data_IF_880837693977
#
_entry.id   IF_880837693977
#
_cell.length_a   1.000
_cell.length_b   1.000
_cell.length_c   1.000
_cell.angle_alpha   90.00
_cell.angle_beta   90.00
_cell.angle_gamma   90.00
#
_symmetry.space_group_name_H-M   'P 1'
#
loop_
_entity.id
_entity.type
_entity.pdbx_description
1 polymer ?
#
# COMPACT_ATOMS: atom_id res chain seq x y z
N UNK A 1 -39.10 -0.70 -43.59
CA UNK A 1 -37.83 -0.36 -43.65
C UNK A 1 -37.17 -0.61 -41.91
N UNK A 2 -37.33 -1.92 -41.52
CA UNK A 2 -36.44 -2.37 -40.22
C UNK A 2 -35.09 -1.86 -40.42
N UNK A 3 -35.27 -0.82 -39.38
CA UNK A 3 -33.77 -0.86 -38.40
C UNK A 3 -33.07 -1.85 -37.76
N UNK A 4 -32.36 -2.23 -38.80
CA UNK A 4 -31.32 -3.06 -38.25
C UNK A 4 -30.58 -1.90 -36.85
N UNK A 5 -30.69 -2.43 -35.38
CA UNK A 5 -30.45 -2.34 -34.35
C UNK A 5 -28.98 -2.77 -34.16
N UNK A 6 -28.38 -2.22 -34.97
CA UNK A 6 -26.41 -2.93 -34.57
C UNK A 6 -26.31 -2.96 -32.96
N UNK A 7 -26.48 -4.75 -32.87
CA UNK A 7 -26.29 -4.34 -31.31
C UNK A 7 -24.46 -4.82 -31.32
N UNK A 8 -24.34 -3.91 -30.73
CA UNK A 8 -22.89 -3.45 -30.82
C UNK A 8 -22.60 -4.67 -29.37
N UNK A 9 -22.13 -5.39 -29.21
CA UNK A 9 -21.88 -6.42 -28.19
C UNK A 9 -20.50 -6.35 -28.02
N UNK A 10 -20.80 -5.00 -26.65
CA UNK A 10 -19.68 -5.10 -25.82
C UNK A 10 -18.96 -5.94 -24.62
N UNK A 11 -17.78 -6.66 -24.96
CA UNK A 11 -17.40 -8.26 -24.64
C UNK A 11 -16.32 -6.96 -23.47
N UNK A 12 -16.55 -7.18 -22.51
CA UNK A 12 -15.68 -6.83 -21.38
C UNK A 12 -15.42 -8.19 -20.44
N UNK A 13 -13.86 -8.14 -19.77
CA UNK A 13 -13.39 -9.18 -18.60
C UNK A 13 -12.85 -8.18 -18.16
N UNK A 14 -13.07 -8.06 -16.42
CA UNK A 14 -13.17 -7.54 -15.45
C UNK A 14 -12.78 -8.46 -14.46
N UNK A 15 -11.57 -9.02 -14.00
CA UNK A 15 -10.98 -9.43 -12.60
C UNK A 15 -10.49 -8.86 -11.53
N UNK A 16 -10.38 -7.41 -11.95
CA UNK A 16 -9.47 -6.57 -11.11
C UNK A 16 -9.96 -6.68 -9.34
N UNK A 17 -8.79 -6.50 -8.97
CA UNK A 17 -9.17 -5.88 -7.11
C UNK A 17 -9.19 -7.31 -6.48
N UNK A 18 -8.72 -8.81 -6.69
CA UNK A 18 -8.38 -9.67 -6.32
C UNK A 18 -6.98 -10.49 -5.78
N UNK A 19 -6.76 -11.73 -5.61
CA UNK A 19 -5.68 -12.78 -5.44
C UNK A 19 -5.33 -13.88 -6.27
N UNK A 20 -5.69 -13.15 -7.52
CA UNK A 20 -5.32 -14.45 -8.96
C UNK A 20 -4.12 -14.36 -9.17
N UNK A 21 -3.43 -15.86 -9.04
CA UNK A 21 -1.72 -16.15 -9.08
C UNK A 21 -1.55 -16.61 -10.58
N UNK A 22 -0.35 -16.51 -10.71
CA UNK A 22 0.11 -17.31 -12.40
C UNK A 22 0.23 -16.46 -13.42
N UNK A 23 0.32 -17.65 -14.57
CA UNK A 23 0.56 -16.56 -15.56
C UNK A 23 -0.58 -16.39 -16.81
N UNK A 24 -0.57 -15.24 -17.11
CA UNK A 24 -1.82 -14.55 -18.35
C UNK A 24 -1.44 -15.51 -19.46
N UNK A 25 -2.29 -16.57 -19.26
CA UNK A 25 -2.14 -17.62 -20.61
C UNK A 25 -2.87 -16.64 -21.54
N UNK A 26 -1.56 -17.55 -22.96
CA UNK A 26 -2.25 -17.36 -24.32
C UNK A 26 -3.11 -17.45 -25.12
N UNK A 27 -4.30 -18.49 -24.64
CA UNK A 27 -5.44 -18.36 -25.02
C UNK A 27 -6.50 -17.03 -24.73
N UNK A 28 -6.09 -15.92 -24.35
CA UNK A 28 -6.71 -14.72 -23.73
C UNK A 28 -6.87 -14.01 -25.26
N UNK A 29 -5.73 -14.49 -26.08
CA UNK A 29 -5.76 -13.59 -27.80
C UNK A 29 -6.66 -14.70 -28.46
N UNK A 30 -7.61 -15.40 -28.11
CA UNK A 30 -8.58 -16.28 -28.79
C UNK A 30 -9.86 -15.60 -28.49
N UNK A 31 -9.80 -14.39 -27.87
CA UNK A 31 -10.83 -13.64 -27.03
C UNK A 31 -11.18 -12.36 -28.46
N UNK A 32 -11.26 -13.02 -30.16
CA UNK A 32 -11.31 -11.64 -30.47
C UNK A 32 -12.23 -10.51 -30.94
N UNK A 33 -13.52 -10.41 -29.78
CA UNK A 33 -14.79 -10.28 -29.76
C UNK A 33 -14.22 -9.14 -28.54
N UNK A 34 -13.23 -9.43 -27.62
CA UNK A 34 -12.93 -8.39 -26.37
C UNK A 34 -12.62 -6.94 -26.96
N UNK A 35 -13.72 -5.72 -26.27
CA UNK A 35 -13.58 -4.41 -25.86
C UNK A 35 -12.67 -4.06 -24.63
N UNK A 36 -12.50 -4.51 -23.60
CA UNK A 36 -12.12 -3.94 -22.30
C UNK A 36 -11.94 -5.25 -21.53
N UNK A 37 -10.08 -5.25 -21.16
CA UNK A 37 -9.68 -6.14 -20.20
C UNK A 37 -9.23 -5.73 -19.07
N UNK A 38 -10.03 -5.78 -17.45
CA UNK A 38 -9.17 -5.34 -16.73
C UNK A 38 -8.97 -6.77 -15.97
N UNK A 39 -7.28 -6.41 -15.13
CA UNK A 39 -6.60 -7.66 -14.81
C UNK A 39 -5.68 -6.99 -13.17
N UNK A 40 -5.90 -5.72 -13.50
CA UNK A 40 -5.45 -4.92 -12.07
C UNK A 40 -5.94 -5.37 -10.72
N UNK A 41 -4.46 -4.67 -10.25
CA UNK A 41 -4.45 -5.23 -8.45
C UNK A 41 -4.93 -6.56 -8.19
N UNK A 42 -4.18 -7.70 -9.12
CA UNK A 42 -3.44 -9.05 -8.90
C UNK A 42 -2.63 -9.46 -8.36
N UNK A 43 -1.80 -10.61 -8.65
CA UNK A 43 -0.56 -11.09 -8.58
C UNK A 43 -0.15 -12.16 -9.62
N UNK A 44 -0.88 -11.46 -10.90
CA UNK A 44 -0.25 -12.31 -12.11
C UNK A 44 1.62 -11.97 -11.90
N UNK A 45 2.13 -13.32 -12.51
CA UNK A 45 3.46 -13.19 -12.53
C UNK A 45 3.90 -13.33 -14.25
N UNK A 46 5.31 -13.60 -14.55
CA UNK A 46 5.45 -13.84 -15.73
C UNK A 46 5.18 -13.02 -16.93
N UNK A 47 5.28 -13.07 -17.89
CA UNK A 47 5.60 -11.95 -19.11
C UNK A 47 4.02 -11.90 -19.76
N UNK A 48 4.08 -10.71 -20.01
CA UNK A 48 2.62 -10.03 -20.88
C UNK A 48 2.33 -11.35 -22.23
N UNK A 49 1.47 -11.42 -22.52
CA UNK A 49 1.59 -12.74 -23.51
C UNK A 49 1.43 -12.04 -24.77
N UNK A 50 2.12 -12.37 -25.52
CA UNK A 50 2.03 -12.24 -27.20
C UNK A 50 0.89 -12.05 -27.89
N UNK A 51 0.08 -12.87 -27.04
CA UNK A 51 -1.45 -13.27 -28.18
C UNK A 51 -2.34 -11.89 -27.99
N UNK A 52 -1.68 -10.90 -26.41
CA UNK A 52 -2.64 -10.14 -26.24
C UNK A 52 -3.20 -8.96 -27.56
N UNK A 53 -1.68 -9.26 -28.81
CA UNK A 53 -1.78 -8.54 -30.14
C UNK A 53 -2.22 -8.82 -30.83
N UNK A 54 -3.69 -9.94 -30.53
CA UNK A 54 -4.61 -10.56 -31.29
C UNK A 54 -5.57 -10.00 -31.39
N UNK A 55 -6.07 -8.68 -29.93
CA UNK A 55 -7.05 -8.70 -29.76
C UNK A 55 -7.42 -7.50 -30.11
N UNK A 56 -7.88 -7.18 -31.80
CA UNK A 56 -7.76 -6.41 -32.56
C UNK A 56 -9.16 -5.10 -32.41
N UNK A 57 -9.82 -5.60 -31.71
CA UNK A 57 -10.71 -4.55 -30.92
C UNK A 57 -10.53 -4.31 -29.86
N UNK A 58 -9.91 -4.49 -29.08
CA UNK A 58 -9.50 -4.11 -27.58
C UNK A 58 -9.33 -2.61 -27.70
N UNK A 59 -9.94 -1.78 -26.62
CA UNK A 59 -9.79 -0.35 -26.44
C UNK A 59 -9.51 -0.22 -25.17
N UNK A 60 -9.39 -0.91 -24.03
CA UNK A 60 -8.85 -0.50 -23.07
C UNK A 60 -8.12 -1.95 -22.16
N UNK A 61 -7.12 -1.87 -21.70
CA UNK A 61 -6.05 -2.83 -21.10
C UNK A 61 -5.07 -2.25 -20.21
N UNK A 62 -5.61 -2.88 -18.62
CA UNK A 62 -5.36 -2.18 -17.20
C UNK A 62 -5.03 -3.98 -16.72
N UNK A 63 -3.72 -3.82 -16.70
CA UNK A 63 -2.50 -4.59 -16.22
C UNK A 63 -1.99 -4.23 -15.08
N UNK A 64 -2.33 -2.72 -14.26
CA UNK A 64 -1.47 -2.13 -13.18
C UNK A 64 -1.47 -3.02 -11.82
N UNK A 65 -0.72 -2.67 -10.94
CA UNK A 65 -0.53 -3.22 -9.89
C UNK A 65 -0.34 -5.45 -9.65
N UNK A 66 0.09 -5.47 -10.34
CA UNK A 66 0.65 -6.95 -10.72
C UNK A 66 2.18 -7.34 -10.21
N UNK A 67 2.49 -8.38 -10.69
CA UNK A 67 3.76 -8.92 -10.48
C UNK A 67 4.56 -8.87 -11.96
N UNK A 68 3.90 -8.46 -13.18
CA UNK A 68 4.59 -8.75 -14.45
C UNK A 68 5.81 -8.57 -14.52
N UNK A 69 6.73 -9.39 -15.30
CA UNK A 69 8.00 -9.30 -15.64
C UNK A 69 8.35 -9.48 -17.29
N UNK A 70 9.87 -8.90 -17.34
CA UNK A 70 9.79 -8.92 -19.03
C UNK A 70 9.53 -8.00 -19.85
N UNK A 71 9.47 -7.58 -21.41
CA UNK A 71 9.12 -6.94 -21.93
C UNK A 71 7.43 -6.37 -22.50
N UNK A 72 7.20 -5.30 -22.76
CA UNK A 72 5.69 -4.85 -23.46
C UNK A 72 6.01 -5.44 -24.87
N UNK A 73 5.32 -6.67 -25.13
CA UNK A 73 5.42 -7.02 -26.46
C UNK A 73 5.14 -5.78 -27.40
N UNK A 74 5.97 -5.63 -28.33
CA UNK A 74 5.43 -4.77 -29.58
C UNK A 74 4.39 -4.87 -30.13
N UNK A 75 4.14 -5.70 -30.20
CA UNK A 75 2.74 -6.21 -30.78
C UNK A 75 1.46 -4.98 -30.52
N UNK A 76 1.77 -4.97 -29.00
CA UNK A 76 0.72 -3.69 -28.72
C UNK A 76 0.44 -2.14 -29.17
N UNK A 77 1.88 -2.43 -29.75
CA UNK A 77 1.82 -0.86 -30.43
C UNK A 77 0.98 -1.13 -32.29
N UNK A 78 0.55 -2.48 -32.17
CA UNK A 78 -0.03 -2.08 -33.41
C UNK A 78 -2.00 -2.36 -33.52
N UNK A 79 -2.35 -2.17 -31.89
CA UNK A 79 -3.47 -2.57 -31.70
C UNK A 79 -4.23 -0.81 -31.96
N UNK A 80 -4.96 -0.98 -33.13
CA UNK A 80 -5.82 0.71 -33.87
C UNK A 80 -6.40 0.99 -32.32
N UNK A 81 -7.56 0.81 -32.25
CA UNK A 81 -8.56 0.42 -31.68
C UNK A 81 -8.35 0.99 -29.36
N UNK A 82 -6.71 0.51 -29.40
CA UNK A 82 -6.41 0.86 -27.93
C UNK A 82 -6.36 2.24 -27.70
N UNK A 83 -7.51 3.10 -26.93
CA UNK A 83 -7.23 4.20 -26.00
C UNK A 83 -6.98 3.96 -24.62
N UNK A 84 -6.85 3.12 -24.04
CA UNK A 84 -6.37 2.87 -22.88
C UNK A 84 -5.60 1.92 -22.27
N UNK A 85 -4.03 2.37 -21.84
CA UNK A 85 -3.24 1.36 -21.51
C UNK A 85 -2.72 1.53 -20.04
N UNK A 86 -2.73 0.95 -18.87
CA UNK A 86 -2.22 0.97 -17.72
C UNK A 86 -1.14 -0.80 -17.60
N UNK A 87 0.04 -0.58 -17.10
CA UNK A 87 1.06 -1.02 -17.17
C UNK A 87 2.04 -1.17 -15.83
N UNK A 88 1.36 0.04 -14.75
CA UNK A 88 1.91 0.56 -14.15
C UNK A 88 2.22 -0.35 -12.63
N UNK A 89 3.19 -0.01 -11.90
CA UNK A 89 3.15 -0.93 -10.68
C UNK A 89 3.61 -2.47 -11.20
N UNK A 90 4.53 -2.84 -12.06
CA UNK A 90 4.70 -4.16 -12.18
C UNK A 90 6.29 -3.84 -12.46
N UNK A 91 7.06 -5.40 -12.69
CA UNK A 91 8.57 -5.48 -12.61
C UNK A 91 8.77 -5.89 -14.30
N UNK A 92 8.22 -5.03 -15.10
CA UNK A 92 8.25 -4.89 -16.65
C UNK A 92 10.05 -3.92 -16.74
N UNK A 93 10.80 -4.71 -17.67
CA UNK A 93 11.46 -4.00 -18.01
C UNK A 93 12.15 -3.98 -19.53
N UNK A 94 12.72 -3.05 -20.21
CA UNK A 94 13.09 -2.74 -21.91
C UNK A 94 12.11 -1.45 -22.57
N UNK A 95 12.51 -1.21 -22.96
CA UNK A 95 12.17 0.23 -23.86
C UNK A 95 10.19 -0.21 -24.80
N UNK A 96 9.68 0.63 -24.02
CA UNK A 96 8.39 1.29 -24.37
C UNK A 96 8.00 1.02 -25.75
N UNK A 97 7.03 0.21 -26.58
CA UNK A 97 7.14 0.15 -27.23
C UNK A 97 6.28 1.15 -28.61
N UNK A 98 7.24 1.65 -29.32
CA UNK A 98 6.54 2.72 -30.54
C UNK A 98 5.32 2.40 -31.16
N UNK A 99 4.39 2.91 -30.75
CA UNK A 99 2.97 2.90 -31.33
C UNK A 99 2.17 4.46 -31.01
N UNK A 100 1.40 5.07 -31.86
CA UNK A 100 0.57 5.91 -31.49
C UNK A 100 -0.07 5.87 -30.34
N UNK A 101 -0.64 5.04 -30.15
CA UNK A 101 -1.65 4.29 -29.38
C UNK A 101 -0.93 4.54 -28.07
N UNK A 102 0.77 4.06 -27.88
CA UNK A 102 1.14 3.73 -26.88
C UNK A 102 1.97 5.07 -26.13
N UNK A 103 2.59 5.56 -26.80
CA UNK A 103 3.15 7.02 -26.84
C UNK A 103 2.40 7.97 -25.96
N UNK A 104 1.20 8.07 -26.64
CA UNK A 104 0.12 8.67 -26.29
C UNK A 104 -0.27 8.99 -25.14
N UNK A 105 -0.40 8.13 -24.02
CA UNK A 105 -0.49 7.71 -22.94
C UNK A 105 0.13 8.43 -21.73
N UNK A 106 -0.29 8.73 -20.72
CA UNK A 106 0.31 9.50 -19.34
C UNK A 106 1.23 8.45 -19.35
N UNK A 107 2.35 9.19 -18.58
CA UNK A 107 3.52 8.74 -17.61
C UNK A 107 3.64 7.58 -16.99
N UNK A 108 1.84 8.50 -16.19
CA UNK A 108 1.60 7.49 -14.84
C UNK A 108 1.29 5.67 -15.48
N UNK A 109 0.64 5.47 -16.26
CA UNK A 109 0.55 4.48 -17.32
C UNK A 109 1.37 3.22 -17.09
N UNK A 110 2.77 3.41 -16.38
CA UNK A 110 3.87 2.92 -17.33
C UNK A 110 4.87 3.23 -15.98
N UNK A 111 4.78 4.09 -14.90
CA UNK A 111 5.34 4.25 -13.61
C UNK A 111 5.30 3.00 -12.97
N UNK A 112 6.10 2.74 -11.95
CA UNK A 112 6.41 1.94 -11.03
C UNK A 112 7.24 0.41 -11.46
N UNK A 113 7.59 0.86 -12.75
CA UNK A 113 8.74 -0.29 -12.95
C UNK A 113 9.97 0.09 -13.41
N UNK A 114 10.87 -0.13 -12.34
CA UNK A 114 12.36 -0.01 -12.49
C UNK A 114 13.31 -0.03 -13.99
N UNK A 115 12.46 -0.85 -14.81
CA UNK A 115 13.08 -1.42 -15.70
C UNK A 115 12.84 -0.82 -16.56
N UNK A 116 11.74 -0.52 -17.16
CA UNK A 116 10.83 0.70 -18.27
C UNK A 116 12.01 1.99 -18.10
N UNK A 117 12.01 1.90 -20.09
CA UNK A 117 12.72 3.06 -20.74
C UNK A 117 11.56 3.68 -22.02
N UNK A 118 12.28 5.02 -22.30
CA UNK A 118 12.00 5.23 -23.45
C UNK A 118 10.24 6.07 -23.53
N UNK A 119 10.25 6.89 -24.39
CA UNK A 119 8.83 7.69 -24.28
C UNK A 119 7.18 6.48 -23.84
N UNK A 120 6.77 6.69 -23.35
CA UNK A 120 6.72 8.39 -22.35
C UNK A 120 7.27 8.77 -21.31
N UNK A 121 7.97 7.64 -20.69
CA UNK A 121 8.58 7.88 -19.63
C UNK A 121 10.14 8.76 -20.38
N UNK A 122 10.84 9.50 -19.49
CA UNK A 122 11.64 10.58 -20.13
C UNK A 122 13.45 9.84 -19.33
N UNK A 123 13.01 7.91 -19.13
CA UNK A 123 14.31 7.81 -18.53
C UNK A 123 14.70 6.95 -20.43
N UNK A 124 15.58 7.68 -20.76
CA UNK A 124 16.64 6.84 -21.98
C UNK A 124 17.20 5.27 -21.58
N UNK A 125 16.63 4.75 -22.71
CA UNK A 125 17.14 3.10 -23.11
C UNK A 125 18.81 3.06 -22.78
N UNK A 126 19.63 3.68 -22.90
CA UNK A 126 21.05 3.68 -22.91
C UNK A 126 21.53 3.32 -21.95
N UNK A 127 22.14 1.99 -22.25
CA UNK A 127 22.94 1.57 -20.59
C UNK A 127 24.24 2.56 -20.13
N UNK A 128 24.21 2.66 -19.25
CA UNK A 128 25.21 2.76 -18.40
C UNK A 128 26.94 3.11 -19.28
N UNK A 129 27.62 3.96 -19.09
CA UNK A 129 28.71 4.26 -19.25
C UNK A 129 29.45 5.26 -19.22
N UNK A 130 28.66 6.48 -18.30
CA UNK A 130 28.60 7.82 -17.98
C UNK A 130 28.70 7.75 -16.35
N UNK A 131 29.71 7.84 -15.81
CA UNK A 131 29.91 8.81 -14.33
C UNK A 131 28.62 9.34 -14.16
N UNK A 132 28.49 9.42 -12.45
CA UNK A 132 26.96 10.87 -12.61
C UNK A 132 27.95 11.79 -12.79
N UNK A 133 28.02 12.97 -13.99
CA UNK A 133 27.84 14.09 -13.87
C UNK A 133 26.78 14.85 -13.64
N UNK A 134 26.82 15.70 -12.43
CA UNK A 134 25.93 16.59 -11.59
C UNK A 134 25.09 17.34 -13.26
N UNK A 135 23.94 17.37 -13.04
CA UNK A 135 22.84 17.87 -13.97
C UNK A 135 22.72 18.97 -13.50
N UNK A 136 22.83 20.77 -14.36
CA UNK A 136 22.31 22.18 -13.59
C UNK A 136 20.71 22.24 -13.05
N UNK A 137 20.46 23.06 -12.22
CA UNK A 137 19.07 22.50 -11.75
C UNK A 137 18.20 23.07 -13.32
N UNK A 138 17.29 22.44 -13.88
CA UNK A 138 16.12 22.41 -14.22
C UNK A 138 15.12 23.21 -13.92
N UNK A 139 14.42 24.26 -13.56
CA UNK A 139 13.26 24.62 -13.04
C UNK A 139 12.02 23.73 -12.60
N UNK A 140 12.13 23.72 -11.42
CA UNK A 140 10.47 22.68 -11.27
C UNK A 140 9.78 23.82 -10.81
N UNK A 141 8.51 23.66 -11.99
CA UNK A 141 7.11 24.28 -11.25
C UNK A 141 6.62 23.25 -10.75
N UNK A 142 6.94 24.00 -9.38
CA UNK A 142 6.25 23.19 -7.82
C UNK A 142 4.74 23.28 -7.63
N UNK A 143 3.94 22.69 -8.35
CA UNK A 143 2.93 22.43 -7.34
C UNK A 143 2.88 21.29 -6.34
N UNK A 144 3.26 22.04 -5.09
CA UNK A 144 2.38 21.54 -3.84
C UNK A 144 3.67 20.62 -3.02
N UNK A 145 4.62 20.35 -2.96
CA UNK A 145 5.29 19.81 -2.00
C UNK A 145 5.39 20.74 -0.22
N UNK A 146 4.80 20.55 0.43
CA UNK A 146 4.10 21.13 1.59
C UNK A 146 5.87 21.47 1.83
N UNK A 147 6.31 22.73 1.74
CA UNK A 147 7.67 23.40 2.36
C UNK A 147 7.86 23.33 3.96
N UNK A 148 9.33 22.54 4.64
CA UNK A 148 8.82 22.61 5.83
C UNK A 148 8.99 24.00 6.67
N UNK A 149 9.08 24.81 5.82
CA UNK A 149 8.86 26.82 6.16
C UNK A 149 7.67 26.65 6.33
N UNK A 150 6.51 26.23 5.67
CA UNK A 150 4.76 25.98 5.75
C UNK A 150 4.74 25.32 7.20
N UNK A 151 5.53 24.35 7.53
CA UNK A 151 5.34 23.32 8.61
C UNK A 151 6.12 24.67 9.76
N UNK A 152 7.08 25.27 9.99
CA UNK A 152 7.18 26.27 10.87
C UNK A 152 6.15 27.09 10.96
N UNK A 153 5.61 27.93 9.70
CA UNK A 153 4.88 29.13 10.13
C UNK A 153 3.50 28.05 11.35
N UNK A 154 3.44 27.28 11.13
CA UNK A 154 2.09 26.37 11.12
C UNK A 154 2.44 25.59 12.59
N UNK A 155 3.47 25.32 13.49
CA UNK A 155 3.89 25.01 14.43
C UNK A 155 3.48 26.48 15.89
N UNK A 156 3.62 27.52 15.76
CA UNK A 156 3.68 28.22 16.44
C UNK A 156 2.22 28.89 17.03
N UNK A 157 1.13 29.48 16.02
CA UNK A 157 -0.01 29.56 16.38
C UNK A 157 -1.09 28.44 16.65
N UNK A 158 -0.27 26.96 15.92
CA UNK A 158 -1.02 25.47 16.18
C UNK A 158 -0.88 25.11 17.75
N UNK A 159 0.45 25.70 18.21
CA UNK A 159 0.46 25.06 19.39
C UNK A 159 0.10 26.03 20.91
N UNK A 160 0.02 27.23 20.50
CA UNK A 160 -1.15 28.44 21.08
C UNK A 160 -2.34 28.47 21.05
N UNK A 161 -3.11 27.46 20.30
CA UNK A 161 -4.52 27.49 19.92
C UNK A 161 -4.66 25.79 21.12
N UNK A 162 -4.09 24.98 20.84
CA UNK A 162 -3.97 23.64 21.34
C UNK A 162 -4.05 23.82 22.79
N UNK A 163 -2.80 24.89 23.38
CA UNK A 163 -2.98 24.81 24.82
C UNK A 163 -3.85 25.93 25.15
N UNK A 164 -4.41 26.94 24.69
CA UNK A 164 -5.64 27.78 25.16
C UNK A 164 -6.80 26.84 25.01
N UNK A 165 -7.07 25.85 24.31
CA UNK A 165 -8.41 24.79 24.31
C UNK A 165 -7.94 23.68 25.27
N UNK A 166 -6.73 23.36 25.69
CA UNK A 166 -6.53 22.87 26.94
C UNK A 166 -7.05 23.46 28.19
N UNK A 167 -6.51 24.00 28.37
CA UNK A 167 -6.29 25.09 29.51
C UNK A 167 -8.38 25.33 29.59
N UNK A 168 -8.73 25.42 28.35
CA UNK A 168 -10.40 26.00 28.69
C UNK A 168 -11.05 24.93 29.20
N UNK A 169 -10.78 23.09 28.25
CA UNK A 169 -11.39 22.00 29.09
C UNK A 169 -10.63 22.05 30.03
N UNK A 170 -9.51 22.21 30.42
CA UNK A 170 -9.20 21.77 32.04
C UNK A 170 -10.07 22.59 33.52
N UNK A 171 -10.38 23.87 32.69
CA UNK A 171 -11.25 24.58 33.37
C UNK A 171 -12.72 24.41 33.96
N UNK A 172 -13.18 24.14 32.41
CA UNK A 172 -14.94 24.17 32.21
C UNK A 172 -15.07 22.43 33.04
N UNK A 173 -14.21 21.66 32.75
CA UNK A 173 -14.65 19.61 32.58
C UNK A 173 -15.87 19.27 32.36
N UNK A 174 -15.61 19.53 30.92
CA UNK A 174 -17.05 18.71 30.31
C UNK A 174 -17.18 17.46 30.86
N UNK A 175 -18.61 16.92 30.80
CA UNK A 175 -18.83 15.92 31.40
C UNK A 175 -19.14 15.31 30.26
N UNK A 176 -18.71 15.42 29.24
CA UNK A 176 -18.53 14.48 28.25
C UNK A 176 -17.50 13.82 27.84
N UNK A 177 -16.46 14.26 28.72
CA UNK A 177 -14.62 14.04 28.25
C UNK A 177 -14.38 12.92 29.25
N UNK A 178 -14.97 12.99 30.58
CA UNK A 178 -15.05 12.24 31.71
C UNK A 178 -15.43 10.78 31.50
N UNK A 179 -16.69 11.40 30.52
CA UNK A 179 -17.21 9.82 30.57
C UNK A 179 -16.31 8.79 29.19
N UNK A 180 -15.66 9.15 28.45
CA UNK A 180 -14.81 8.96 27.93
C UNK A 180 -13.44 8.00 28.23
N UNK A 181 -13.25 8.70 29.40
CA UNK A 181 -11.62 8.17 30.26
C UNK A 181 -12.07 7.64 31.63
N UNK A 182 -13.12 7.38 31.98
CA UNK A 182 -13.55 6.68 32.98
C UNK A 182 -13.49 4.78 32.65
N UNK A 183 -12.68 4.47 34.03
CA UNK A 183 -12.68 2.89 33.90
C UNK A 183 -13.87 1.96 33.20
N UNK A 184 -13.26 1.32 32.41
CA UNK A 184 -14.51 0.58 32.11
C UNK A 184 -14.89 -0.88 32.99
N UNK A 185 -15.46 -1.25 34.03
CA UNK A 185 -16.03 -2.12 34.93
C UNK A 185 -16.55 -3.31 34.28
N UNK A 186 -16.16 -4.06 33.41
CA UNK A 186 -16.49 -5.07 33.05
C UNK A 186 -17.04 -5.84 34.37
N UNK A 187 -18.11 -6.02 34.67
CA UNK A 187 -18.94 -7.09 34.88
C UNK A 187 -18.61 -8.32 34.79
N UNK A 188 -18.07 -9.28 35.29
CA UNK A 188 -17.82 -10.51 34.85
C UNK A 188 -19.13 -11.83 35.93
N UNK A 189 -20.28 -12.23 35.19
CA UNK A 189 -20.90 -12.57 35.39
C UNK A 189 -20.86 -13.96 36.68
N UNK A 190 -21.18 -14.13 37.01
CA UNK A 190 -20.98 -15.64 37.59
C UNK A 190 -21.94 -17.31 37.45
N UNK A 191 -21.70 -17.89 36.80
CA UNK A 191 -22.44 -19.21 37.05
C UNK A 191 -21.28 -20.08 37.63
N UNK A 192 -21.19 -21.10 39.15
CA UNK A 192 -21.98 -21.80 39.55
C UNK A 192 -21.78 -23.30 38.25
N UNK A 193 -21.16 -24.12 38.81
CA UNK A 193 -21.43 -24.40 40.17
C UNK A 193 -20.80 -26.06 40.29
N UNK A 194 -20.24 -26.09 41.39
CA UNK A 194 -19.22 -27.58 41.98
C UNK A 194 -20.30 -28.89 41.99
N UNK A 195 -19.97 -30.09 41.88
CA UNK A 195 -20.22 -31.32 43.14
C UNK A 195 -19.35 -31.96 42.84
N UNK A 196 -18.66 -32.77 43.93
CA UNK A 196 -17.55 -34.08 43.41
C UNK A 196 -17.75 -35.37 43.97
N UNK A 197 -16.87 -35.82 43.86
CA UNK A 197 -16.43 -37.45 43.62
C UNK A 197 -16.64 -38.46 42.40
N UNK A 198 -15.92 -38.91 42.32
CA UNK A 198 -15.26 -40.00 42.99
C UNK A 198 -13.68 -40.25 42.36
N UNK A 199 -12.69 -40.80 43.35
CA UNK A 199 -10.99 -40.84 43.13
C UNK A 199 -10.95 -41.34 42.00
N UNK A 200 -9.28 -40.56 41.69
CA UNK A 200 -8.13 -41.45 40.79
C UNK A 200 -6.66 -40.75 41.28
N UNK A 201 -6.22 -41.28 42.82
CA UNK A 201 -5.07 -40.59 43.02
C UNK A 201 -3.80 -41.20 41.88
N UNK A 202 -3.23 -40.25 41.40
CA UNK A 202 -1.66 -40.44 40.86
C UNK A 202 -1.02 -39.14 40.58
N UNK A 203 -0.02 -38.58 41.45
CA UNK A 203 1.21 -37.88 41.43
C UNK A 203 0.59 -36.03 41.12
N UNK A 204 1.37 -35.52 41.93
CA UNK A 204 1.70 -34.26 41.91
C UNK A 204 3.20 -34.53 41.48
N UNK A 205 3.22 -33.92 39.99
CA UNK A 205 4.70 -33.00 39.96
C UNK A 205 4.77 -31.65 39.59
N UNK A 206 5.78 -31.26 40.63
CA UNK A 206 6.02 -29.60 40.36
C UNK A 206 6.40 -29.58 39.54
N UNK A 207 6.02 -27.76 39.70
CA UNK A 207 6.76 -26.64 39.16
C UNK A 207 8.42 -27.02 38.73
N UNK A 208 8.54 -26.36 37.23
CA UNK A 208 10.31 -26.18 36.60
C UNK A 208 10.53 -27.07 36.08
N UNK A 209 9.71 -27.28 34.48
CA UNK A 209 10.39 -27.55 33.23
C UNK A 209 9.48 -26.80 32.42
N UNK A 210 9.43 -25.73 31.97
CA UNK A 210 8.92 -25.28 30.62
C UNK A 210 9.23 -23.64 30.50
N UNK A 211 10.61 -23.75 30.70
CA UNK A 211 11.42 -22.00 30.73
C UNK A 211 13.09 -22.01 29.52
N UNK A 212 13.02 -23.19 28.94
CA UNK A 212 13.92 -23.36 28.10
C UNK A 212 13.59 -23.59 26.56
N UNK A 213 13.13 -23.10 26.10
CA UNK A 213 12.56 -22.82 24.71
C UNK A 213 11.75 -21.75 23.99
N UNK A 214 12.18 -20.60 24.92
CA UNK A 214 12.13 -19.52 24.34
C UNK A 214 13.14 -18.43 24.19
N UNK A 215 14.34 -18.98 24.22
CA UNK A 215 15.57 -18.72 23.50
C UNK A 215 16.22 -18.86 22.53
N UNK A 216 15.74 -18.94 21.83
CA UNK A 216 16.02 -18.25 19.99
C UNK A 216 15.46 -17.14 19.48
N UNK A 217 16.22 -16.26 20.04
CA UNK A 217 16.15 -14.53 19.71
C UNK A 217 16.11 -14.66 18.28
N UNK A 218 15.63 -14.96 17.23
CA UNK A 218 15.72 -14.17 16.02
C UNK A 218 14.85 -12.91 16.40
N UNK A 219 16.52 -11.83 16.11
CA UNK A 219 16.12 -10.79 15.65
C UNK A 219 15.61 -10.26 14.60
N UNK A 220 14.80 -10.23 14.15
CA UNK A 220 13.78 -9.57 13.26
C UNK A 220 13.86 -8.30 12.92
N UNK A 221 15.05 -7.44 12.53
CA UNK A 221 14.98 -6.33 12.28
C UNK A 221 13.75 -5.74 11.41
N UNK A 222 12.73 -5.10 12.04
CA UNK A 222 11.68 -4.52 11.54
C UNK A 222 11.67 -2.99 11.94
N UNK A 223 12.45 -2.45 10.75
CA UNK A 223 13.27 -1.07 10.71
C UNK A 223 13.32 -0.20 9.37
N UNK A 224 13.08 -1.09 8.49
CA UNK A 224 13.62 -0.38 6.92
C UNK A 224 12.00 -0.63 5.82
N UNK A 225 10.73 -0.32 6.31
CA UNK A 225 9.98 0.16 4.99
C UNK A 225 8.26 0.53 5.76
N UNK A 226 8.77 1.48 6.81
CA UNK A 226 7.50 2.01 7.58
C UNK A 226 7.06 3.45 6.54
N UNK A 227 5.78 3.68 6.10
CA UNK A 227 5.40 4.74 5.86
C UNK A 227 5.63 6.01 6.58
N UNK A 228 6.08 7.16 6.64
CA UNK A 228 6.68 8.06 7.09
C UNK A 228 5.74 8.50 8.38
N UNK A 229 4.60 8.48 8.51
CA UNK A 229 3.50 8.65 9.18
C UNK A 229 3.63 7.83 10.29
N UNK A 230 3.79 6.30 9.74
CA UNK A 230 4.17 5.72 10.55
C UNK A 230 4.81 5.20 11.78
N UNK A 231 6.37 5.86 11.12
CA UNK A 231 7.07 6.28 11.74
C UNK A 231 7.31 7.66 13.37
N UNK A 232 6.79 8.36 12.51
CA UNK A 232 6.46 9.13 13.42
C UNK A 232 5.50 8.79 14.54
N UNK A 233 4.26 8.02 14.10
CA UNK A 233 3.30 7.22 15.21
C UNK A 233 4.33 6.66 15.98
N UNK A 234 5.01 5.50 15.59
CA UNK A 234 5.77 4.73 16.68
C UNK A 234 6.95 5.52 17.63
N UNK A 235 7.84 6.33 17.37
CA UNK A 235 8.58 7.50 18.01
C UNK A 235 7.41 8.27 19.17
N UNK A 236 6.25 8.93 18.88
CA UNK A 236 5.08 9.78 19.49
C UNK A 236 4.93 8.34 20.64
N UNK A 237 4.88 7.12 20.38
CA UNK A 237 4.18 6.08 21.54
C UNK A 237 5.53 5.61 22.58
N UNK A 238 6.45 5.90 21.80
CA UNK A 238 7.95 5.73 22.85
C UNK A 238 8.34 6.75 23.61
N UNK A 239 7.97 7.80 22.84
CA UNK A 239 8.23 9.59 23.99
C UNK A 239 6.84 9.61 24.72
N UNK A 240 5.66 8.91 24.66
CA UNK A 240 4.83 8.57 25.99
C UNK A 240 4.91 7.75 26.62
N UNK A 241 5.87 6.72 26.45
CA UNK A 241 6.08 5.51 27.32
C UNK A 241 7.45 6.23 28.16
N UNK A 242 8.04 6.96 27.37
CA UNK A 242 9.31 7.69 28.55
C UNK A 242 8.60 8.59 29.34
N UNK A 243 7.58 9.13 28.90
CA UNK A 243 7.34 10.68 29.36
C UNK A 243 6.26 10.15 31.14
N UNK A 244 5.95 8.79 30.62
CA UNK A 244 4.86 8.06 31.86
C UNK A 244 6.16 7.69 33.21
N UNK A 245 6.78 7.02 32.25
CA UNK A 245 8.08 6.44 33.40
C UNK A 245 8.43 7.93 34.37
N UNK A 246 8.76 9.19 33.70
CA UNK A 246 9.64 10.25 34.25
C UNK A 246 8.32 10.63 35.31
N UNK A 247 7.39 10.17 35.02
CA UNK A 247 6.25 10.97 35.91
C UNK A 247 5.63 10.19 36.79
N UNK A 248 6.02 8.63 36.93
CA UNK A 248 6.39 7.84 37.95
C UNK A 248 7.20 7.94 39.12
N UNK A 249 8.52 8.27 38.40
CA UNK A 249 9.60 8.85 39.70
C UNK A 249 9.19 9.74 39.92
N UNK A 250 8.57 10.95 39.57
CA UNK A 250 8.60 12.11 40.38
C UNK A 250 7.50 11.77 40.92
N UNK A 251 6.37 10.88 40.98
CA UNK A 251 4.99 10.86 42.20
C UNK A 251 6.25 9.81 43.26
N UNK A 252 6.63 9.12 42.95
CA UNK A 252 7.80 8.31 43.62
C UNK A 252 8.27 9.19 44.94
N UNK A 253 8.89 10.23 44.46
CA UNK A 253 10.00 11.15 45.39
C UNK A 253 9.29 12.20 45.82
N UNK A 254 7.96 12.15 45.53
CA UNK A 254 7.35 13.31 47.20
C UNK A 254 6.71 12.36 48.06
N UNK A 255 6.35 11.33 47.95
CA UNK A 255 5.78 10.45 49.11
C UNK A 255 7.35 9.74 50.20
N UNK A 256 8.12 10.53 50.05
CA UNK A 256 9.66 10.17 50.96
C UNK A 256 9.36 11.46 52.11
#
# INVERSE_FOLDING_TARGET
MEQQRVLTSYATIDFSGNRIEGLIPESIGLLKALIALNLSNNVFTGHIPLSLSNLGKLESLDLSSNQLSGTIPNGLGSLSFLAYINVSHNHLKGEIPQGTQITGQPKSSFEGNAGLCGLPLQDTCFGTNVPPTQQPPEEEEEEQVLNWKGVAIGYGPGVLLGLAIAHLVATYKPEWLVKIIGPNKRRSHSSKTWNPLVFGVRKCVRHDQLKDEMQQGTQITWQTNLPLNFKVYIKMVEFLDAAEEEVKVAKKKRRK
#
